data_IF_522095348457
#
_entry.id   IF_522095348457
#
_cell.length_a   1.000
_cell.length_b   1.000
_cell.length_c   1.000
_cell.angle_alpha   90.00
_cell.angle_beta   90.00
_cell.angle_gamma   90.00
#
_symmetry.space_group_name_H-M   'P 1'
#
loop_
_entity.id
_entity.type
_entity.pdbx_description
1 polymer ?
#
# COMPACT_ATOMS: atom_id res chain seq x y z
N UNK A 1 14.78 -7.10 -27.92
CA UNK A 1 13.69 -6.36 -27.30
C UNK A 1 13.87 -7.14 -25.68
N UNK A 2 13.77 -8.59 -25.44
CA UNK A 2 13.74 -8.56 -24.09
C UNK A 2 15.50 -8.56 -22.79
N UNK A 3 16.32 -9.08 -24.16
CA UNK A 3 17.58 -8.06 -23.31
C UNK A 3 17.86 -7.38 -22.62
N UNK A 4 17.52 -6.28 -23.57
CA UNK A 4 17.65 -4.98 -23.15
C UNK A 4 16.62 -4.45 -21.66
N UNK A 5 15.62 -5.23 -22.11
CA UNK A 5 14.82 -4.65 -20.63
C UNK A 5 15.35 -5.65 -19.52
N UNK A 6 15.48 -6.56 -19.55
CA UNK A 6 16.08 -7.27 -18.58
C UNK A 6 17.72 -6.35 -17.51
N UNK A 7 18.20 -5.83 -18.83
CA UNK A 7 19.67 -5.62 -18.38
C UNK A 7 19.07 -3.99 -17.60
N UNK A 8 18.36 -3.30 -18.66
CA UNK A 8 17.99 -2.16 -17.72
C UNK A 8 17.19 -2.21 -16.17
N UNK A 9 16.13 -3.02 -16.34
CA UNK A 9 16.03 -3.67 -15.19
C UNK A 9 17.08 -3.95 -13.85
N UNK A 10 18.15 -4.82 -14.35
CA UNK A 10 18.80 -4.91 -12.86
C UNK A 10 19.78 -3.88 -12.75
N UNK A 11 20.08 -3.12 -14.87
CA UNK A 11 21.27 -1.75 -13.94
C UNK A 11 20.06 -0.37 -13.18
N UNK A 12 18.89 -0.83 -12.98
CA UNK A 12 18.15 0.69 -11.90
C UNK A 12 18.05 -0.08 -11.01
N UNK A 13 18.12 -1.45 -10.80
CA UNK A 13 17.98 -2.07 -9.21
C UNK A 13 19.34 -1.90 -8.38
N UNK A 14 20.40 -2.18 -9.55
CA UNK A 14 22.13 -1.83 -8.73
C UNK A 14 22.25 -0.23 -8.50
N UNK A 15 21.31 0.73 -8.92
CA UNK A 15 21.60 1.98 -8.26
C UNK A 15 20.92 2.29 -7.01
N UNK A 16 20.19 1.21 -6.41
CA UNK A 16 19.90 1.01 -5.03
C UNK A 16 18.43 1.73 -4.90
N UNK A 17 17.89 1.71 -3.93
CA UNK A 17 16.27 2.78 -3.66
C UNK A 17 16.71 3.61 -4.24
N UNK A 18 15.64 4.70 -4.47
CA UNK A 18 15.01 5.49 -4.58
C UNK A 18 15.12 6.83 -3.66
N UNK A 19 15.72 8.12 -3.37
CA UNK A 19 15.80 9.56 -2.98
C UNK A 19 15.28 9.20 -1.67
N UNK A 20 14.23 9.35 -2.03
CA UNK A 20 12.53 9.33 -0.92
C UNK A 20 12.61 8.06 -0.33
N UNK A 21 12.69 6.99 -0.75
CA UNK A 21 13.16 5.47 0.41
C UNK A 21 14.19 5.20 1.11
N UNK A 22 15.69 5.65 0.27
CA UNK A 22 16.88 5.93 1.36
C UNK A 22 16.87 5.46 2.64
N UNK A 23 15.80 6.07 4.15
CA UNK A 23 15.67 6.20 5.30
C UNK A 23 14.85 5.08 5.61
N UNK A 24 14.58 3.96 4.47
CA UNK A 24 13.39 2.75 5.13
C UNK A 24 13.83 1.73 4.55
N UNK A 25 14.81 1.62 2.91
CA UNK A 25 15.14 0.66 2.31
C UNK A 25 16.16 0.76 2.33
N UNK A 26 16.92 -0.95 2.44
CA UNK A 26 18.06 -1.06 2.02
C UNK A 26 18.33 -2.26 0.73
N UNK A 27 19.17 -1.97 -0.16
CA UNK A 27 19.67 -3.16 -1.07
C UNK A 27 20.80 -4.10 -0.51
N UNK A 28 20.67 -5.52 -0.68
CA UNK A 28 21.18 -6.74 -0.31
C UNK A 28 22.79 -6.89 -0.88
N UNK A 29 22.39 -5.93 -2.24
CA UNK A 29 23.36 -5.51 -3.55
C UNK A 29 24.69 -4.42 -2.66
N UNK A 30 25.77 -4.77 -2.42
CA UNK A 30 26.60 -3.91 -1.75
C UNK A 30 26.62 -2.28 -2.85
N UNK A 31 27.07 -1.09 -2.25
CA UNK A 31 27.33 -0.17 -3.35
C UNK A 31 28.42 -0.64 -4.06
N UNK A 32 28.59 0.15 -5.19
CA UNK A 32 29.66 0.25 -6.27
C UNK A 32 29.50 -1.21 -7.07
N UNK A 33 28.79 -2.11 -6.78
CA UNK A 33 28.66 -3.46 -7.64
C UNK A 33 27.84 -2.84 -8.82
N UNK A 34 28.20 -3.47 -9.84
CA UNK A 34 28.04 -3.28 -11.48
C UNK A 34 27.74 -3.85 -11.92
N UNK A 35 27.13 -4.01 -13.40
CA UNK A 35 27.33 -5.59 -14.10
C UNK A 35 28.62 -5.14 -14.59
N UNK A 36 29.23 -7.08 -14.36
CA UNK A 36 30.30 -7.78 -15.37
C UNK A 36 30.20 -7.43 -16.96
N UNK A 37 31.03 -7.78 -17.41
CA UNK A 37 31.04 -7.51 -18.96
C UNK A 37 30.12 -8.55 -19.24
N UNK A 38 30.11 -9.53 -19.15
CA UNK A 38 28.54 -10.11 -19.57
C UNK A 38 27.83 -9.57 -19.34
N UNK A 39 27.23 -8.90 -18.54
CA UNK A 39 26.07 -8.24 -18.41
C UNK A 39 24.91 -9.24 -18.14
N UNK A 40 23.71 -9.16 -18.66
CA UNK A 40 21.94 -10.02 -18.35
C UNK A 40 21.91 -10.46 -19.38
N UNK A 41 22.52 -11.87 -19.49
CA UNK A 41 22.03 -12.39 -20.60
C UNK A 41 20.40 -13.50 -20.26
N UNK A 42 19.58 -13.46 -21.22
CA UNK A 42 18.24 -14.59 -20.80
C UNK A 42 18.30 -15.68 -22.35
N UNK A 43 18.55 -16.62 -21.81
CA UNK A 43 18.29 -18.11 -22.25
C UNK A 43 17.33 -19.09 -21.64
N UNK A 44 16.31 -19.46 -22.62
CA UNK A 44 15.66 -20.54 -21.89
C UNK A 44 15.18 -20.08 -20.66
N UNK A 45 14.47 -19.43 -20.83
CA UNK A 45 14.10 -18.30 -19.43
C UNK A 45 14.73 -18.27 -18.49
N UNK A 46 15.99 -18.64 -18.42
CA UNK A 46 17.04 -18.43 -17.49
C UNK A 46 17.51 -16.49 -17.50
N UNK A 47 17.75 -16.36 -16.80
CA UNK A 47 18.51 -14.89 -16.73
C UNK A 47 19.81 -15.14 -15.96
N UNK A 48 20.90 -15.10 -17.12
CA UNK A 48 22.26 -14.73 -16.02
C UNK A 48 22.72 -13.49 -15.53
N UNK A 49 23.04 -12.82 -14.83
CA UNK A 49 23.20 -11.85 -14.27
C UNK A 49 25.15 -12.46 -13.39
N UNK A 50 25.36 -11.30 -14.40
CA UNK A 50 27.38 -11.15 -14.13
C UNK A 50 26.97 -9.36 -13.74
N UNK A 51 27.91 -9.91 -12.23
CA UNK A 51 28.24 -8.69 -11.31
C UNK A 51 29.28 -8.64 -11.06
N UNK A 52 30.23 -7.15 -10.73
CA UNK A 52 31.29 -7.09 -10.69
C UNK A 52 32.09 -7.13 -9.55
N UNK A 53 33.37 -7.49 -9.47
CA UNK A 53 34.11 -8.24 -8.43
C UNK A 53 33.95 -7.67 -7.51
N UNK A 54 33.31 -6.59 -6.78
CA UNK A 54 32.80 -6.12 -5.54
C UNK A 54 31.89 -7.08 -4.34
N UNK A 55 30.94 -8.02 -5.51
CA UNK A 55 30.18 -8.93 -5.00
C UNK A 55 30.76 -9.90 -4.37
N UNK A 56 32.33 -10.35 -4.79
CA UNK A 56 32.68 -11.98 -4.51
C UNK A 56 32.97 -11.40 -2.59
N UNK A 57 33.10 -10.29 -2.54
CA UNK A 57 33.71 -10.17 -0.63
C UNK A 57 32.31 -10.18 0.16
N UNK A 58 30.92 -9.97 -0.54
CA UNK A 58 30.16 -9.81 0.39
C UNK A 58 29.79 -11.31 1.17
N UNK A 59 29.02 -11.69 2.46
CA UNK A 59 28.89 -12.75 3.12
C UNK A 59 28.18 -13.61 2.36
N UNK A 60 28.31 -15.32 2.50
CA UNK A 60 27.26 -15.82 2.53
C UNK A 60 25.59 -15.47 2.72
N UNK A 61 25.67 -15.14 3.48
CA UNK A 61 23.86 -14.56 3.38
C UNK A 61 23.45 -13.52 2.64
N UNK A 62 24.51 -12.47 2.18
CA UNK A 62 24.11 -11.47 1.69
C UNK A 62 24.50 -11.55 0.44
N UNK A 63 25.29 -12.64 0.04
CA UNK A 63 24.89 -13.34 -1.15
C UNK A 63 23.48 -14.31 -1.79
N UNK A 64 22.94 -14.98 -1.03
CA UNK A 64 21.89 -15.56 -0.61
C UNK A 64 20.89 -14.29 -1.25
N UNK A 65 21.39 -13.04 -0.41
CA UNK A 65 19.81 -11.89 -0.21
C UNK A 65 19.75 -11.13 -1.76
N UNK A 66 20.97 -11.44 -2.42
CA UNK A 66 21.46 -10.49 -3.68
C UNK A 66 20.94 -11.18 -4.57
N UNK A 67 20.87 -12.97 -4.32
CA UNK A 67 20.35 -13.42 -5.62
C UNK A 67 18.83 -13.74 -4.97
N UNK A 68 17.84 -13.60 -3.78
CA UNK A 68 16.93 -13.55 -3.83
C UNK A 68 16.16 -12.20 -4.33
N UNK A 69 17.14 -10.71 -4.29
CA UNK A 69 16.27 -9.93 -4.50
C UNK A 69 16.08 -9.62 -5.98
N UNK A 70 17.19 -10.49 -7.11
CA UNK A 70 17.16 -10.18 -8.22
C UNK A 70 16.08 -11.41 -9.37
N UNK A 71 16.06 -12.49 -8.28
CA UNK A 71 15.11 -13.71 -8.76
C UNK A 71 13.59 -12.85 -7.99
N UNK A 72 13.10 -11.93 -7.29
CA UNK A 72 12.11 -11.12 -7.01
C UNK A 72 12.06 -10.08 -8.17
N UNK A 73 12.84 -9.55 -8.22
CA UNK A 73 12.41 -8.36 -9.47
C UNK A 73 12.53 -9.15 -11.07
N UNK A 74 13.51 -10.02 -11.45
CA UNK A 74 13.21 -10.59 -12.28
C UNK A 74 11.75 -11.21 -12.77
N UNK A 75 11.57 -11.58 -11.66
CA UNK A 75 10.34 -12.37 -11.64
C UNK A 75 9.11 -12.13 -11.96
N UNK A 76 9.34 -10.81 -12.01
CA UNK A 76 7.92 -10.00 -12.51
C UNK A 76 7.91 -9.55 -13.99
N UNK A 77 8.89 -9.93 -14.61
CA UNK A 77 8.91 -9.86 -16.23
C UNK A 77 8.30 -10.93 -16.87
N UNK A 78 7.86 -12.01 -16.04
CA UNK A 78 7.33 -13.16 -16.87
C UNK A 78 7.75 -13.87 -17.83
N UNK A 79 8.95 -13.59 -18.32
CA UNK A 79 10.02 -13.91 -19.21
C UNK A 79 11.23 -14.85 -18.60
N UNK A 80 10.94 -14.82 -17.33
CA UNK A 80 12.25 -15.41 -16.79
C UNK A 80 12.13 -16.33 -15.27
N UNK A 81 12.18 -17.65 -15.17
CA UNK A 81 11.88 -18.44 -14.15
C UNK A 81 12.39 -19.00 -13.36
N UNK A 82 14.01 -18.82 -13.56
CA UNK A 82 14.97 -18.97 -13.21
C UNK A 82 16.42 -17.93 -13.40
N UNK A 83 17.07 -17.57 -11.89
CA UNK A 83 17.92 -16.07 -12.30
C UNK A 83 19.25 -16.93 -11.07
N UNK A 84 20.55 -17.01 -12.51
CA UNK A 84 22.11 -17.58 -12.11
C UNK A 84 22.77 -15.81 -12.33
N UNK A 85 23.21 -15.66 -10.64
CA UNK A 85 24.29 -14.86 -10.22
C UNK A 85 25.40 -14.97 -10.57
N UNK A 86 26.23 -14.81 -11.30
CA UNK A 86 27.82 -15.20 -11.52
C UNK A 86 28.54 -13.46 -10.85
N UNK A 87 30.57 -13.78 -10.70
CA UNK A 87 31.13 -12.66 -10.71
C UNK A 87 32.02 -13.48 -11.88
N UNK A 88 31.91 -12.60 -12.75
CA UNK A 88 32.94 -13.28 -14.30
C UNK A 88 32.32 -14.97 -13.88
N UNK A 89 33.89 -15.87 -13.78
CA UNK A 89 33.23 -17.28 -14.44
C UNK A 89 32.82 -18.02 -12.91
N UNK A 90 32.63 -17.28 -11.73
CA UNK A 90 32.37 -18.06 -10.56
C UNK A 90 30.61 -17.77 -10.22
N UNK A 91 29.98 -19.04 -9.93
CA UNK A 91 28.78 -18.55 -9.72
C UNK A 91 28.25 -18.22 -7.96
N UNK A 92 27.77 -17.19 -8.01
CA UNK A 92 27.18 -16.37 -6.61
C UNK A 92 26.43 -17.30 -6.25
N UNK A 93 25.69 -18.02 -7.00
CA UNK A 93 24.54 -18.02 -6.33
C UNK A 93 23.23 -18.64 -7.80
N UNK A 94 22.16 -19.29 -7.35
CA UNK A 94 20.75 -19.16 -8.22
C UNK A 94 19.23 -19.51 -7.31
N UNK A 95 18.76 -19.11 -7.93
CA UNK A 95 17.60 -19.24 -7.07
C UNK A 95 16.35 -19.57 -8.71
N UNK A 96 14.78 -19.93 -8.57
CA UNK A 96 14.03 -19.72 -8.96
C UNK A 96 13.13 -18.50 -9.13
N UNK A 97 13.06 -18.07 -9.91
CA UNK A 97 12.67 -16.69 -9.97
C UNK A 97 10.73 -16.66 -8.65
N UNK A 98 10.83 -15.60 -7.83
CA UNK A 98 9.86 -15.15 -7.11
C UNK A 98 8.59 -14.09 -7.65
N UNK A 99 7.51 -14.86 -7.92
CA UNK A 99 6.59 -14.59 -8.74
C UNK A 99 5.86 -13.99 -7.34
N UNK A 100 5.49 -12.72 -7.19
CA UNK A 100 4.49 -12.08 -6.46
C UNK A 100 2.72 -12.57 -7.48
N UNK A 101 2.23 -13.44 -6.43
CA UNK A 101 0.85 -14.26 -7.37
C UNK A 101 0.11 -12.98 -6.71
N UNK A 102 -1.25 -12.39 -7.47
CA UNK A 102 -2.26 -11.95 -7.59
C UNK A 102 -2.87 -12.25 -6.40
N UNK A 103 -3.22 -11.59 -5.43
CA UNK A 103 -3.74 -12.11 -4.44
C UNK A 103 -5.17 -11.56 -4.55
N UNK A 104 -5.67 -12.44 -4.37
CA UNK A 104 -7.75 -12.08 -4.42
C UNK A 104 -7.63 -11.13 -3.13
N UNK A 105 -8.39 -10.20 -3.99
CA UNK A 105 -8.94 -9.25 -2.63
C UNK A 105 -9.40 -10.04 -0.91
N UNK A 106 -9.17 -9.85 0.20
CA UNK A 106 -9.54 -10.44 1.38
C UNK A 106 -10.80 -9.58 1.50
N UNK A 107 -11.63 -10.87 2.31
CA UNK A 107 -13.34 -10.49 2.82
C UNK A 107 -13.06 -8.84 2.96
N UNK A 108 -14.42 -8.59 3.01
CA UNK A 108 -14.74 -7.23 3.15
C UNK A 108 -15.00 -6.73 4.28
N UNK A 109 -14.92 -6.14 5.55
CA UNK A 109 -15.39 -5.57 6.21
C UNK A 109 -15.92 -4.44 6.73
N UNK A 110 -17.13 -4.31 6.93
CA UNK A 110 -17.90 -3.19 6.84
C UNK A 110 -18.79 -3.00 7.49
N UNK A 111 -19.15 -1.27 8.00
CA UNK A 111 -20.20 -1.42 8.92
C UNK A 111 -21.79 -0.77 7.93
N UNK A 112 -22.72 -1.85 8.06
CA UNK A 112 -24.02 -1.94 7.63
C UNK A 112 -25.18 -1.92 9.02
N UNK A 113 -26.61 -1.88 8.34
CA UNK A 113 -27.47 -1.89 9.46
C UNK A 113 -27.28 -3.16 10.35
N UNK A 114 -26.82 -4.54 9.80
CA UNK A 114 -27.11 -5.44 10.28
C UNK A 114 -25.57 -5.28 11.77
N UNK A 115 -24.71 -4.19 11.49
CA UNK A 115 -23.37 -3.99 12.38
C UNK A 115 -22.50 -3.91 11.78
N UNK A 116 -21.26 -4.41 12.15
CA UNK A 116 -19.92 -4.60 11.69
C UNK A 116 -20.30 -5.73 10.95
N UNK A 117 -19.66 -6.32 10.29
CA UNK A 117 -20.00 -7.41 9.07
C UNK A 117 -18.77 -7.79 8.69
N UNK A 118 -18.14 -9.02 7.70
CA UNK A 118 -17.34 -9.31 7.17
C UNK A 118 -18.00 -10.10 6.14
N UNK A 119 -18.12 -9.83 4.97
CA UNK A 119 -18.20 -10.32 3.81
C UNK A 119 -17.68 -11.05 2.92
N UNK A 120 -17.86 -12.13 2.33
CA UNK A 120 -16.98 -12.96 1.40
C UNK A 120 -18.04 -13.25 0.23
N UNK A 121 -17.27 -13.29 -0.90
CA UNK A 121 -18.78 -13.53 -1.37
C UNK A 121 -20.33 -13.57 -1.20
N UNK A 122 -20.83 -14.44 -1.31
CA UNK A 122 -22.54 -14.17 -1.11
C UNK A 122 -22.66 -14.74 0.45
N UNK A 123 -20.98 -15.13 1.32
CA UNK A 123 -21.26 -15.18 3.28
C UNK A 123 -21.37 -13.66 3.59
N UNK A 124 -22.48 -13.50 4.45
CA UNK A 124 -22.08 -12.46 5.61
C UNK A 124 -22.05 -12.81 6.60
N UNK A 125 -21.03 -12.63 7.62
CA UNK A 125 -20.38 -12.81 9.18
C UNK A 125 -20.77 -11.43 9.84
N UNK A 126 -21.57 -11.53 10.65
CA UNK A 126 -21.97 -10.76 11.70
C UNK A 126 -20.26 -10.76 12.32
N UNK A 127 -19.42 -9.79 12.92
CA UNK A 127 -18.54 -9.47 13.95
C UNK A 127 -18.95 -9.07 15.30
N UNK A 128 -20.04 -8.21 15.22
CA UNK A 128 -20.28 -7.32 15.97
C UNK A 128 -21.74 -6.57 16.06
N UNK A 129 -22.59 -7.14 16.75
CA UNK A 129 -24.17 -6.82 16.13
C UNK A 129 -24.27 -4.79 16.43
N UNK A 130 -25.94 -4.91 15.52
CA UNK A 130 -25.94 -3.48 15.61
C UNK A 130 -26.45 -2.34 16.90
N UNK A 131 -26.46 -3.26 18.02
CA UNK A 131 -26.98 -2.39 19.05
C UNK A 131 -25.59 -2.09 19.73
N UNK A 132 -24.31 -3.55 19.85
CA UNK A 132 -23.36 -3.35 20.49
C UNK A 132 -22.32 -2.06 19.85
N UNK A 133 -23.00 -1.90 18.28
CA UNK A 133 -22.15 -1.21 17.41
C UNK A 133 -22.11 -0.04 17.57
N UNK A 134 -23.87 0.43 17.57
CA UNK A 134 -23.86 1.80 17.56
C UNK A 134 -24.09 2.64 16.50
N UNK A 135 -23.90 3.66 16.52
CA UNK A 135 -24.09 4.60 15.18
C UNK A 135 -22.65 5.71 15.20
N UNK A 136 -22.71 6.26 13.96
CA UNK A 136 -21.27 7.27 13.64
C UNK A 136 -20.01 6.86 13.51
N UNK A 137 -20.05 5.20 12.90
CA UNK A 137 -18.98 4.78 12.24
C UNK A 137 -18.50 5.39 11.06
N UNK A 138 -17.35 5.80 10.73
CA UNK A 138 -17.01 7.01 9.76
C UNK A 138 -16.08 6.01 8.88
N UNK A 139 -14.98 5.25 9.79
CA UNK A 139 -14.14 4.63 8.90
C UNK A 139 -13.87 3.41 9.75
N UNK A 140 -13.64 2.17 9.20
CA UNK A 140 -13.10 0.47 9.34
C UNK A 140 -11.72 -0.02 8.93
N UNK A 141 -11.01 -0.21 9.79
CA UNK A 141 -8.97 -0.86 9.49
C UNK A 141 -9.12 -1.99 10.11
N UNK A 142 -8.62 -2.90 9.33
CA UNK A 142 -8.61 -4.54 10.11
C UNK A 142 -6.99 -4.58 10.21
N UNK A 143 -6.61 -4.62 11.51
CA UNK A 143 -5.59 -5.03 11.88
C UNK A 143 -4.91 -6.31 11.71
N UNK A 144 -5.54 -7.53 12.29
CA UNK A 144 -5.23 -8.83 11.75
C UNK A 144 -6.94 -9.54 11.69
N UNK A 145 -7.26 -10.87 12.12
CA UNK A 145 -8.26 -11.70 12.34
C UNK A 145 -9.07 -11.16 13.36
N UNK A 146 -8.57 -10.61 14.49
CA UNK A 146 -9.54 -10.59 15.81
C UNK A 146 -9.51 -9.28 15.59
N UNK A 147 -8.56 -8.48 15.58
CA UNK A 147 -8.42 -6.82 15.66
C UNK A 147 -8.85 -5.85 14.42
N UNK A 148 -10.25 -5.76 14.98
CA UNK A 148 -10.51 -4.62 14.05
C UNK A 148 -11.10 -2.47 14.71
N UNK A 149 -10.34 -1.58 14.02
CA UNK A 149 -9.94 -0.62 14.27
C UNK A 149 -11.64 -0.14 13.69
N UNK A 150 -12.41 0.89 14.53
CA UNK A 150 -13.63 1.87 14.39
C UNK A 150 -13.42 3.01 14.53
N UNK A 151 -12.99 3.97 13.68
CA UNK A 151 -13.49 5.56 13.64
C UNK A 151 -14.97 5.69 13.63
N UNK A 152 -14.99 6.74 14.90
CA UNK A 152 -16.37 6.80 15.37
C UNK A 152 -16.13 8.58 15.75
N UNK A 153 -16.89 9.01 15.07
CA UNK A 153 -16.88 10.66 15.17
C UNK A 153 -15.56 10.89 15.37
N UNK A 154 -15.11 11.58 16.23
CA UNK A 154 -13.89 12.13 16.82
C UNK A 154 -13.17 11.00 17.83
N UNK A 155 -12.91 9.44 18.17
CA UNK A 155 -12.58 8.34 18.69
C UNK A 155 -12.20 7.16 17.92
N UNK A 156 -10.71 6.80 18.17
CA UNK A 156 -10.58 5.45 17.74
C UNK A 156 -10.76 4.25 19.01
N UNK A 157 -11.62 3.27 17.96
CA UNK A 157 -12.31 2.38 19.28
C UNK A 157 -11.60 1.37 18.09
N UNK A 158 -11.55 0.34 19.43
CA UNK A 158 -10.39 -1.47 19.38
C UNK A 158 -11.74 -2.24 19.41
N UNK A 159 -12.70 -2.81 18.55
CA UNK A 159 -12.94 -4.17 18.91
C UNK A 159 -12.23 -5.76 18.85
N UNK A 160 -12.19 -6.03 19.57
CA UNK A 160 -11.69 -8.00 19.72
C UNK A 160 -12.56 -8.47 19.51
N UNK A 161 -12.45 -9.15 18.08
CA UNK A 161 -13.51 -9.92 17.44
C UNK A 161 -14.21 -11.28 18.38
N UNK A 162 -13.07 -11.86 18.82
CA UNK A 162 -13.36 -13.19 19.43
C UNK A 162 -14.31 -12.87 20.84
N UNK A 163 -14.33 -11.71 21.35
CA UNK A 163 -14.93 -11.16 23.16
C UNK A 163 -15.90 -10.73 22.80
N UNK A 164 -16.01 -9.91 20.90
CA UNK A 164 -17.05 -9.16 20.65
C UNK A 164 -16.82 -7.72 21.94
N UNK A 165 -15.37 -7.36 22.73
CA UNK A 165 -15.27 -6.26 23.30
C UNK A 165 -15.10 -4.77 22.40
N UNK A 166 -15.41 -3.43 22.34
CA UNK A 166 -15.24 -2.53 21.81
C UNK A 166 -14.48 -2.06 23.23
N UNK A 167 -13.17 -1.39 23.00
CA UNK A 167 -12.24 -0.66 23.88
C UNK A 167 -12.02 0.50 22.89
N UNK A 168 -11.86 1.94 23.92
CA UNK A 168 -11.74 2.84 23.50
C UNK A 168 -10.22 2.74 23.61
N UNK A 169 -9.35 3.77 21.98
CA UNK A 169 -8.13 3.66 22.21
C UNK A 169 -7.91 4.91 22.42
N UNK A 170 -8.26 6.17 22.06
CA UNK A 170 -8.33 7.37 22.66
C UNK A 170 -9.59 8.32 22.60
N UNK A 171 -9.35 9.40 22.76
CA UNK A 171 -10.62 11.00 22.52
C UNK A 171 -10.14 11.86 21.88
N UNK A 172 -9.13 11.78 20.86
CA UNK A 172 -8.99 12.77 20.18
C UNK A 172 -9.63 13.67 19.14
N UNK A 173 -9.84 14.69 18.71
CA UNK A 173 -10.65 14.75 18.25
C UNK A 173 -9.98 15.46 16.27
N UNK A 174 -11.03 15.35 15.61
CA UNK A 174 -10.66 15.84 13.98
C UNK A 174 -9.71 14.69 13.47
N UNK A 175 -9.99 13.84 13.98
CA UNK A 175 -9.46 12.24 13.11
C UNK A 175 -9.71 12.69 11.68
N UNK A 176 -9.01 12.52 10.91
CA UNK A 176 -9.57 11.91 8.96
C UNK A 176 -9.43 10.45 9.28
N UNK A 177 -9.33 9.75 7.90
CA UNK A 177 -9.59 8.79 7.29
C UNK A 177 -8.83 8.34 8.62
N UNK A 178 -9.61 6.23 8.41
CA UNK A 178 -8.20 5.36 9.05
C UNK A 178 -7.99 4.33 8.46
N UNK A 179 -6.77 3.32 8.50
CA UNK A 179 -5.88 2.95 7.79
C UNK A 179 -5.29 1.79 8.51
N UNK A 180 -4.67 0.48 8.41
CA UNK A 180 -3.76 -0.09 9.30
C UNK A 180 -2.80 -0.89 8.56
N UNK A 181 -1.61 -1.17 8.67
CA UNK A 181 -0.69 -1.84 8.40
C UNK A 181 -0.03 -3.55 8.48
N UNK A 182 0.27 -4.18 8.19
CA UNK A 182 0.93 -5.53 8.41
C UNK A 182 1.43 -6.11 9.30
N UNK A 183 1.82 -4.87 10.03
CA UNK A 183 2.73 -4.80 11.69
C UNK A 183 1.26 -4.76 12.82
N UNK A 184 0.32 -4.65 12.45
CA UNK A 184 -0.54 -4.09 13.29
C UNK A 184 -0.64 -2.82 13.65
N UNK A 185 -0.10 -1.78 13.39
CA UNK A 185 -0.07 -0.36 13.24
C UNK A 185 -1.26 -0.12 12.79
N UNK A 186 -2.02 1.17 13.29
CA UNK A 186 -3.09 2.09 12.77
C UNK A 186 -2.79 3.52 12.35
N UNK A 187 -3.18 3.75 12.00
CA UNK A 187 -2.74 5.10 11.57
C UNK A 187 -4.24 6.21 10.68
N UNK A 188 -4.06 7.09 11.70
CA UNK A 188 -5.50 8.14 11.26
C UNK A 188 -3.98 9.53 11.23
N UNK A 189 -5.31 10.60 10.44
CA UNK A 189 -4.37 12.05 10.25
C UNK A 189 -5.24 12.89 10.89
N UNK A 190 -4.63 13.98 11.08
CA UNK A 190 -5.32 15.21 12.68
C UNK A 190 -4.18 16.49 11.94
N UNK A 191 -5.05 17.17 11.47
CA UNK A 191 -3.95 18.38 10.42
C UNK A 191 -3.00 18.34 10.16
N UNK A 192 -1.66 18.65 10.13
CA UNK A 192 -0.87 18.52 9.23
C UNK A 192 0.12 17.11 10.02
N UNK A 193 -0.59 16.42 10.97
CA UNK A 193 -0.06 14.67 11.68
C UNK A 193 -0.22 14.05 10.91
N UNK A 194 0.45 12.85 10.69
CA UNK A 194 -0.60 11.30 11.03
C UNK A 194 -0.30 10.72 12.23
N UNK A 195 -1.05 10.13 13.15
CA UNK A 195 -0.82 9.42 14.34
C UNK A 195 -1.08 8.30 13.83
N UNK A 196 0.62 7.39 14.84
CA UNK A 196 -0.02 5.93 14.63
C UNK A 196 0.10 5.28 15.76
N UNK A 197 -0.84 4.19 15.96
CA UNK A 197 -1.08 3.94 17.00
C UNK A 197 -0.33 2.20 17.11
N UNK A 198 0.22 1.92 18.00
CA UNK A 198 1.37 0.63 18.42
C UNK A 198 -0.27 -0.35 18.83
N UNK A 199 0.04 -1.92 19.02
CA UNK A 199 -0.96 -2.94 19.12
C UNK A 199 -1.83 -2.89 20.33
N UNK A 200 -0.24 -2.04 21.44
CA UNK A 200 -0.74 -1.58 22.82
C UNK A 200 -1.41 -0.45 23.05
N UNK A 201 -1.79 0.47 21.74
CA UNK A 201 -2.31 1.40 21.90
C UNK A 201 -1.47 3.01 22.41
N UNK A 202 -0.20 2.93 22.24
CA UNK A 202 0.57 3.90 22.57
C UNK A 202 0.70 4.49 21.02
N UNK A 203 1.03 6.17 21.57
CA UNK A 203 0.39 6.67 19.80
C UNK A 203 1.78 7.17 19.70
N UNK A 204 2.04 7.44 18.47
CA UNK A 204 3.36 8.34 18.10
C UNK A 204 2.27 9.01 16.88
N UNK A 205 3.01 10.35 17.04
CA UNK A 205 2.51 11.58 16.49
C UNK A 205 3.71 12.11 14.80
N UNK A 206 3.00 11.90 13.82
CA UNK A 206 4.42 12.25 12.80
C UNK A 206 4.06 13.44 12.20
N UNK A 207 4.65 14.30 11.42
CA UNK A 207 4.13 15.68 11.11
C UNK A 207 4.97 15.39 9.34
N UNK A 208 3.85 15.78 8.72
CA UNK A 208 4.00 15.47 7.22
C UNK A 208 5.07 16.67 6.83
N UNK A 209 6.24 16.32 5.91
CA UNK A 209 7.05 17.36 5.49
C UNK A 209 6.61 18.56 5.00
N UNK A 210 5.53 18.47 4.17
CA UNK A 210 4.76 19.75 3.77
C UNK A 210 4.38 20.95 5.25
N UNK A 211 4.12 20.08 6.27
CA UNK A 211 3.44 21.12 7.64
C UNK A 211 2.20 21.57 6.69
N UNK A 212 1.45 21.01 6.31
CA UNK A 212 -0.23 21.28 5.53
C UNK A 212 -1.26 20.66 6.27
N UNK A 213 -2.21 20.85 6.30
CA UNK A 213 -3.65 19.99 6.61
C UNK A 213 -3.32 18.58 5.60
N UNK A 214 -3.89 17.67 6.02
CA UNK A 214 -3.90 15.96 5.19
C UNK A 214 -5.10 16.03 5.64
N UNK A 215 -5.70 16.32 3.17
CA UNK A 215 -7.13 16.28 3.26
C UNK A 215 -7.62 14.56 2.81
N UNK A 216 -6.62 14.01 2.46
CA UNK A 216 -6.90 12.60 2.04
C UNK A 216 -5.19 11.91 2.55
N UNK A 217 -5.68 10.44 3.21
CA UNK A 217 -4.22 10.10 3.34
C UNK A 217 -4.10 8.11 3.45
N UNK A 218 -3.41 7.47 3.15
CA UNK A 218 -3.05 5.90 3.26
C UNK A 218 -1.59 5.70 3.63
N UNK A 219 -1.54 4.62 4.40
CA UNK A 219 -0.87 3.76 4.66
C UNK A 219 -0.35 2.72 3.66
N UNK A 220 0.74 2.19 2.86
CA UNK A 220 1.09 1.06 2.58
C UNK A 220 0.59 -0.16 3.33
N UNK A 221 0.84 -1.64 2.47
CA UNK A 221 0.59 -2.74 3.71
C UNK A 221 1.51 -2.94 4.37
N UNK A 222 3.07 -2.64 4.21
CA UNK A 222 4.07 -2.63 4.43
C UNK A 222 4.68 -1.86 5.86
N UNK A 223 3.63 -0.75 6.11
CA UNK A 223 3.76 0.01 7.11
C UNK A 223 5.38 1.12 6.77
N UNK A 224 5.80 1.27 5.65
CA UNK A 224 7.06 2.18 5.41
C UNK A 224 6.70 3.01 4.43
N UNK A 225 5.21 2.98 3.68
CA UNK A 225 5.54 4.10 3.04
C UNK A 225 3.83 4.90 3.05
N UNK A 226 3.99 6.16 2.76
CA UNK A 226 2.76 6.69 3.19
C UNK A 226 2.15 7.68 1.58
N UNK A 227 1.08 7.37 1.72
CA UNK A 227 0.93 8.48 -0.11
C UNK A 227 -0.24 9.66 1.08
N UNK A 228 -0.05 10.80 1.05
CA UNK A 228 -1.12 11.98 1.49
C UNK A 228 -1.29 12.61 0.24
N UNK A 229 -2.47 13.83 0.64
CA UNK A 229 -3.08 14.68 -0.26
C UNK A 229 -2.99 16.08 0.46
N UNK A 230 -2.69 17.05 0.10
CA UNK A 230 -2.87 18.72 1.18
C UNK A 230 -2.64 19.52 -0.08
N UNK A 231 -3.81 20.59 0.37
CA UNK A 231 -4.19 21.73 -0.55
C UNK A 231 -2.66 22.89 -1.06
N UNK A 232 -2.31 23.28 -2.37
CA UNK A 232 -1.51 23.98 -3.17
C UNK A 232 -2.45 24.27 -3.84
N UNK A 233 -2.36 25.78 -3.92
CA UNK A 233 -3.11 26.56 -4.31
C UNK A 233 -5.01 26.34 -4.93
N UNK A 234 -5.21 26.34 -5.76
CA UNK A 234 -6.55 25.50 -6.46
C UNK A 234 -6.74 24.24 -6.15
N UNK A 235 -5.79 23.53 -5.91
CA UNK A 235 -5.89 22.23 -6.00
C UNK A 235 -5.15 21.58 -4.93
N UNK A 236 -5.17 19.54 -5.25
CA UNK A 236 -4.32 19.33 -4.12
C UNK A 236 -3.53 18.57 -4.33
N UNK A 237 -1.91 18.71 -4.16
CA UNK A 237 -0.84 17.67 -4.46
C UNK A 237 -0.75 16.59 -3.73
N UNK A 238 -0.58 15.33 -4.48
CA UNK A 238 -0.38 13.85 -3.62
C UNK A 238 0.66 13.42 -3.94
N UNK A 239 0.82 13.20 -2.63
CA UNK A 239 2.88 13.04 -2.67
C UNK A 239 3.49 11.90 -1.73
N UNK A 240 4.44 11.05 -2.36
CA UNK A 240 4.35 10.10 -1.21
C UNK A 240 5.55 10.40 -0.35
N UNK A 241 6.31 9.44 0.72
CA UNK A 241 7.10 9.87 1.48
C UNK A 241 7.53 8.49 2.43
N UNK A 242 8.41 8.07 2.73
CA UNK A 242 8.93 7.08 3.74
C UNK A 242 8.72 6.91 5.02
N UNK A 243 7.83 5.99 5.75
CA UNK A 243 7.88 6.57 7.44
C UNK A 243 9.03 6.08 8.04
N UNK A 244 9.75 6.26 8.38
CA UNK A 244 10.80 6.37 8.91
C UNK A 244 10.77 5.00 10.20
N UNK A 245 11.46 4.48 10.31
CA UNK A 245 11.57 3.32 11.58
C UNK A 245 12.73 3.00 12.33
N UNK A 246 12.35 3.21 13.59
CA UNK A 246 13.78 2.25 14.32
C UNK A 246 13.91 0.53 14.43
N UNK A 247 15.07 0.57 15.24
CA UNK A 247 15.03 -1.12 15.31
C UNK A 247 14.07 -1.67 15.55
N UNK A 248 13.07 -1.15 16.68
CA UNK A 248 12.05 -2.37 16.76
C UNK A 248 11.28 -1.94 16.14
N UNK A 249 10.88 -1.17 15.01
CA UNK A 249 9.87 -1.28 14.22
C UNK A 249 9.12 -0.11 14.68
N UNK A 250 9.57 0.62 15.34
CA UNK A 250 8.75 1.63 15.87
C UNK A 250 8.86 3.57 15.00
N UNK A 251 7.67 3.72 14.54
CA UNK A 251 7.15 4.86 13.60
C UNK A 251 8.61 6.01 14.56
N UNK A 252 9.23 6.74 13.85
CA UNK A 252 9.89 7.80 14.18
C UNK A 252 9.81 9.11 13.54
N UNK A 253 9.40 9.12 12.52
CA UNK A 253 9.60 10.28 11.36
C UNK A 253 8.96 9.96 10.17
N UNK A 254 8.84 10.85 9.46
CA UNK A 254 8.69 10.70 7.85
C UNK A 254 9.40 11.15 6.58
N UNK A 255 9.87 10.26 6.23
CA UNK A 255 11.05 10.88 5.33
C UNK A 255 10.52 12.00 3.76
N UNK A 256 11.53 12.70 3.26
CA UNK A 256 10.83 13.52 2.11
C UNK A 256 10.04 13.06 0.98
N UNK A 257 9.32 14.34 0.92
CA UNK A 257 7.93 13.83 0.03
C UNK A 257 8.14 14.14 -1.51
N UNK A 258 8.02 12.80 -2.09
CA UNK A 258 8.14 12.80 -3.63
C UNK A 258 6.56 13.13 -4.30
N UNK A 259 6.38 14.18 -5.21
CA UNK A 259 5.14 14.26 -5.70
C UNK A 259 4.42 13.71 -6.71
N UNK A 260 3.46 12.84 -6.95
CA UNK A 260 3.13 11.78 -7.37
C UNK A 260 2.01 12.59 -8.70
N UNK A 261 1.27 13.40 -8.48
CA UNK A 261 0.02 13.84 -9.00
C UNK A 261 -0.83 14.72 -7.91
N UNK A 262 -1.37 15.62 -8.99
CA UNK A 262 -1.98 16.80 -8.60
C UNK A 262 -3.94 17.03 -9.02
N UNK A 263 -4.61 16.89 -8.13
CA UNK A 263 -5.82 17.35 -8.81
C UNK A 263 -7.08 17.47 -7.23
N UNK A 264 -7.76 17.68 -7.59
CA UNK A 264 -9.04 17.94 -6.38
C UNK A 264 -9.20 16.44 -5.61
N UNK A 265 -8.76 16.35 -4.67
CA UNK A 265 -8.82 14.82 -4.07
C UNK A 265 -10.10 14.87 -3.25
N UNK A 266 -10.66 13.61 -3.49
CA UNK A 266 -11.89 13.06 -2.15
C UNK A 266 -10.96 11.99 -1.59
N UNK A 267 -10.66 11.08 -2.36
CA UNK A 267 -9.57 10.20 -1.49
C UNK A 267 -8.41 9.16 -1.94
N UNK A 268 -7.71 8.80 -1.64
CA UNK A 268 -6.81 7.79 -2.07
C UNK A 268 -6.33 6.78 -1.07
N UNK A 269 -5.26 5.66 -2.32
CA UNK A 269 -5.49 4.47 -1.73
C UNK A 269 -4.00 3.87 -2.28
N UNK A 270 -3.22 2.96 -1.40
CA UNK A 270 -1.99 2.18 -2.58
C UNK A 270 -2.71 1.13 -2.77
N UNK A 271 -2.38 1.01 -4.07
CA UNK A 271 -3.40 -0.48 -4.83
C UNK A 271 -2.35 -1.67 -4.73
N UNK A 272 -1.05 -1.31 -4.98
CA UNK A 272 0.10 -1.87 -4.84
C UNK A 272 1.33 -1.77 -4.25
N UNK A 273 2.50 -1.90 -4.34
CA UNK A 273 3.75 -1.79 -3.83
C UNK A 273 4.14 -0.71 -4.63
N UNK A 274 3.54 0.05 -5.27
CA UNK A 274 4.30 1.45 -6.07
C UNK A 274 3.34 2.36 -6.98
N UNK A 275 1.64 1.99 -6.94
CA UNK A 275 0.85 2.68 -7.45
C UNK A 275 -0.29 2.86 -6.48
N UNK A 276 -0.61 4.01 -6.31
CA UNK A 276 -1.46 4.80 -5.19
C UNK A 276 -2.50 5.21 -6.75
N UNK A 277 -4.29 4.62 -6.40
CA UNK A 277 -5.58 5.14 -6.68
C UNK A 277 -5.76 6.57 -5.80
N UNK A 278 -6.08 7.28 -6.81
CA UNK A 278 -6.37 9.03 -6.35
C UNK A 278 -7.95 9.22 -6.88
N UNK A 279 -9.18 9.38 -6.22
CA UNK A 279 -10.19 9.79 -6.75
C UNK A 279 -10.47 10.84 -6.24
N UNK A 280 -10.64 11.64 -7.37
CA UNK A 280 -10.92 12.92 -7.24
C UNK A 280 -12.41 13.58 -7.18
N UNK A 281 -12.49 14.61 -6.62
CA UNK A 281 -13.76 14.95 -5.65
C UNK A 281 -14.71 15.23 -7.24
N UNK A 282 -16.26 14.37 -7.08
CA UNK A 282 -17.44 14.73 -7.88
C UNK A 282 -17.34 15.95 -8.81
N UNK A 283 -17.58 16.14 -9.45
CA UNK A 283 -18.54 16.82 -10.20
C UNK A 283 -20.11 17.46 -9.73
N UNK A 284 -20.27 18.77 -10.04
CA UNK A 284 -21.70 18.87 -9.94
C UNK A 284 -22.88 17.67 -10.60
N UNK A 285 -22.47 16.65 -11.48
CA UNK A 285 -23.19 15.79 -12.16
C UNK A 285 -22.76 14.42 -11.11
N UNK A 286 -22.24 14.50 -10.30
CA UNK A 286 -21.84 13.38 -9.43
C UNK A 286 -20.87 12.38 -9.72
N UNK A 287 -19.98 12.95 -10.71
CA UNK A 287 -19.17 12.05 -11.63
C UNK A 287 -17.60 12.09 -10.61
N UNK A 288 -17.11 11.07 -10.32
CA UNK A 288 -15.70 11.63 -10.07
C UNK A 288 -14.78 10.73 -11.36
N UNK A 289 -13.28 10.90 -10.80
CA UNK A 289 -12.04 10.48 -12.13
C UNK A 289 -11.52 9.76 -11.01
N UNK A 290 -11.17 8.13 -11.06
CA UNK A 290 -10.17 7.68 -10.40
C UNK A 290 -8.82 7.31 -11.46
N UNK A 291 -7.88 7.93 -10.69
CA UNK A 291 -6.67 8.07 -11.50
C UNK A 291 -5.76 7.05 -10.62
N UNK A 292 -5.07 5.89 -11.38
CA UNK A 292 -3.97 5.58 -10.97
C UNK A 292 -2.48 6.00 -10.95
N UNK A 293 -2.21 6.38 -10.00
CA UNK A 293 -0.45 7.10 -9.86
C UNK A 293 0.51 6.57 -9.56
N UNK A 294 1.30 5.79 -10.28
CA UNK A 294 2.55 5.04 -9.83
C UNK A 294 4.06 6.06 -9.68
N UNK A 295 4.48 5.70 -8.70
CA UNK A 295 5.08 6.32 -8.26
C UNK A 295 7.07 6.42 -8.94
N UNK A 296 7.03 7.43 -9.42
CA UNK A 296 7.91 7.27 -10.56
C UNK A 296 7.65 7.26 -12.12
N UNK A 297 6.45 7.19 -12.27
CA UNK A 297 5.61 6.98 -13.64
C UNK A 297 5.01 7.63 -13.76
N UNK A 298 4.59 7.62 -15.34
CA UNK A 298 2.87 8.36 -16.02
C UNK A 298 1.49 8.39 -14.97
N UNK A 299 0.79 8.98 -15.03
CA UNK A 299 -0.65 8.25 -14.13
C UNK A 299 -1.63 8.33 -15.84
N UNK A 300 -1.83 6.67 -15.72
CA UNK A 300 -2.39 6.10 -16.70
C UNK A 300 -4.05 5.97 -16.23
N UNK A 301 -4.87 5.23 -17.25
CA UNK A 301 -6.11 4.11 -16.70
C UNK A 301 -6.75 5.56 -15.88
N UNK A 302 -7.33 6.51 -16.50
CA UNK A 302 -7.90 7.55 -15.32
C UNK A 302 -9.61 6.86 -15.99
N UNK A 303 -10.66 6.55 -15.20
CA UNK A 303 -11.80 5.79 -15.41
C UNK A 303 -12.98 7.07 -14.66
N UNK A 304 -14.29 7.14 -15.04
CA UNK A 304 -15.54 7.32 -14.31
C UNK A 304 -16.09 6.80 -13.70
N UNK A 305 -16.25 6.96 -12.12
CA UNK A 305 -16.98 6.64 -11.36
C UNK A 305 -18.42 7.31 -10.76
N UNK A 306 -20.01 7.11 -10.95
CA UNK A 306 -20.63 8.08 -10.42
C UNK A 306 -21.12 7.64 -8.74
N UNK A 307 -20.90 8.86 -7.92
CA UNK A 307 -21.13 9.23 -6.81
C UNK A 307 -20.09 7.99 -5.73
N UNK A 308 -19.21 8.02 -6.33
CA UNK A 308 -17.62 8.02 -5.83
C UNK A 308 -17.41 8.72 -4.71
N UNK A 309 -17.28 8.59 -3.11
CA UNK A 309 -16.89 9.11 -2.22
C UNK A 309 -15.98 8.16 -1.27
N UNK A 310 -15.44 7.42 -1.20
CA UNK A 310 -14.46 6.72 -0.78
C UNK A 310 -14.11 5.43 -1.54
N UNK A 311 -12.27 4.85 -1.55
CA UNK A 311 -11.53 4.27 -1.86
C UNK A 311 -11.58 2.87 -0.52
N UNK A 312 -11.82 1.90 -1.58
CA UNK A 312 -11.35 0.40 -0.61
C UNK A 312 -10.39 -0.20 -1.64
N UNK A 313 -9.31 -0.26 -1.13
CA UNK A 313 -8.41 -0.87 -1.35
C UNK A 313 -7.78 -2.25 -1.00
N UNK A 314 -7.83 -3.69 -1.19
CA UNK A 314 -7.03 -4.85 -0.88
C UNK A 314 -6.09 -4.47 -1.01
N UNK A 315 -5.02 -3.67 -1.37
CA UNK A 315 -3.65 -3.08 -1.15
C UNK A 315 -2.41 -4.23 -1.64
N UNK A 316 -3.78 -5.68 -2.67
CA UNK A 316 -2.66 -5.98 -3.26
C UNK A 316 -3.49 -6.67 -4.30
N UNK A 317 -2.61 -7.00 -5.51
CA UNK A 317 -3.42 -7.39 -6.88
C UNK A 317 -3.91 -6.08 -7.49
N UNK A 318 -3.60 -4.77 -7.74
CA UNK A 318 -4.20 -3.81 -8.45
C UNK A 318 -5.61 -3.72 -8.49
N UNK A 319 -6.43 -3.97 -7.47
CA UNK A 319 -7.83 -3.82 -7.41
C UNK A 319 -8.63 -3.36 -6.44
N UNK A 320 -9.34 -1.77 -6.60
CA UNK A 320 -9.98 -1.23 -6.04
C UNK A 320 -11.11 -1.02 -6.25
N UNK A 321 -12.04 -0.82 -5.09
CA UNK A 321 -13.65 -0.84 -5.03
C UNK A 321 -13.61 0.63 -4.49
N UNK A 322 -14.93 1.08 -4.78
CA UNK A 322 -15.72 2.31 -4.72
C UNK A 322 -16.40 2.08 -3.68
N UNK A 323 -16.54 2.96 -3.10
CA UNK A 323 -18.18 2.88 -2.03
C UNK A 323 -18.56 4.54 -2.45
N UNK A 324 -19.83 4.02 -2.70
CA UNK A 324 -20.72 5.39 -2.90
C UNK A 324 -21.47 5.98 -1.84
N UNK A 325 -21.84 7.11 -2.27
CA UNK A 325 -22.42 8.01 -1.09
C UNK A 325 -23.90 7.15 -0.77
N UNK A 326 -24.68 6.42 -1.46
CA UNK A 326 -25.57 5.49 -1.75
C UNK A 326 -25.21 4.42 -0.89
N UNK A 327 -23.68 4.27 -0.19
CA UNK A 327 -23.86 2.88 0.30
C UNK A 327 -23.29 1.77 -0.10
N UNK A 328 -23.25 2.00 -1.83
CA UNK A 328 -22.99 0.38 -2.45
C UNK A 328 -21.58 0.40 -2.62
N UNK A 329 -20.98 -0.43 -2.56
CA UNK A 329 -19.58 -1.13 -2.63
C UNK A 329 -19.52 -1.57 -4.44
N UNK A 330 -18.92 -0.62 -4.95
CA UNK A 330 -18.67 -0.87 -6.62
C UNK A 330 -17.00 -1.47 -7.08
N UNK A 331 -17.19 -2.62 -7.31
CA UNK A 331 -16.07 -3.38 -8.22
C UNK A 331 -16.04 -3.14 -9.68
N UNK A 332 -14.73 -3.00 -9.75
CA UNK A 332 -14.47 -2.75 -11.40
C UNK A 332 -14.80 -3.88 -12.12
N UNK A 333 -15.26 -4.17 -13.67
CA UNK A 333 -15.70 -5.28 -14.04
C UNK A 333 -15.41 -4.86 -15.89
N UNK A 334 -14.11 -4.77 -16.39
CA UNK A 334 -13.78 -4.18 -17.40
C UNK A 334 -13.82 -2.91 -17.04
N UNK A 335 -14.79 -2.11 -18.47
CA UNK A 335 -14.83 -0.71 -18.21
C UNK A 335 -15.67 -0.01 -17.39
N UNK A 336 -16.63 -0.68 -17.00
CA UNK A 336 -17.39 -0.63 -15.90
C UNK A 336 -17.46 -1.18 -14.48
N UNK A 337 -18.28 -0.20 -13.83
CA UNK A 337 -18.59 -0.56 -12.21
C UNK A 337 -19.85 -1.25 -12.11
N UNK A 338 -19.56 -2.28 -11.51
CA UNK A 338 -20.91 -3.20 -10.72
C UNK A 338 -20.60 -3.10 -9.63
N UNK A 339 -22.04 -3.04 -8.57
CA UNK A 339 -22.34 -3.35 -7.43
C UNK A 339 -22.12 -4.63 -6.92
N UNK A 340 -21.57 -4.66 -5.85
CA UNK A 340 -21.08 -5.72 -5.10
C UNK A 340 -21.78 -5.82 -4.02
N UNK A 341 -22.00 -5.22 -3.26
CA UNK A 341 -22.58 -5.13 -1.85
C UNK A 341 -22.88 -3.23 -1.71
N UNK A 342 -24.40 -3.62 -0.83
CA UNK A 342 -25.08 -2.70 -0.77
C UNK A 342 -25.63 -2.52 0.75
N UNK A 343 -25.93 -0.97 1.36
CA UNK A 343 -26.26 -1.08 2.78
C UNK A 343 -25.23 -0.33 3.59
N UNK A 344 -23.85 -0.31 3.22
CA UNK A 344 -22.52 0.11 3.70
C UNK A 344 -22.47 1.32 3.85
N UNK A 345 -22.06 1.72 5.00
CA UNK A 345 -21.69 2.82 5.85
C UNK A 345 -20.13 3.56 5.01
N UNK A 346 -19.01 2.26 6.03
CA UNK A 346 -17.67 2.14 5.78
C UNK A 346 -17.62 0.87 5.83
N UNK A 347 -16.29 1.14 4.28
CA UNK A 347 -15.90 -0.57 4.43
C UNK A 347 -14.58 -0.73 4.36
N UNK A 348 -13.41 -1.42 4.49
CA UNK A 348 -12.46 -2.05 4.14
C UNK A 348 -11.71 -3.25 3.93
N UNK A 349 -11.04 -3.80 3.06
CA UNK A 349 -10.53 -5.11 2.55
C UNK A 349 -9.72 -5.91 4.05
N UNK A 350 -10.08 -7.02 4.48
CA UNK A 350 -9.36 -7.65 5.16
C UNK A 350 -8.39 -7.77 4.70
N UNK A 351 -7.17 -8.43 5.86
CA UNK A 351 -5.98 -8.38 5.06
C UNK A 351 -5.68 -10.00 5.11
N UNK A 352 -6.38 -10.54 5.66
CA UNK A 352 -6.31 -12.10 6.33
C UNK A 352 -7.52 -12.64 5.66
#
# INVERSE_FOLDING_TARGET
LRRRLTTHVVSALLTGPAPWLNQTLSSAIPDGVTLGSAGVEVSQAVATVDLSSEVANASANDKQAIVRQLATTLGQLGSVNQVIVNCGSTVIGSSATIRQGQRSPGAVVASSAAGLVRLEGNNTRVLLDAGALGEGINGVAVADTNTVYLQRNNALERLTVSTKTLTQVNGDTDLGAVCADNSGWVWLCQGANVLAYSTQGVRYTLAVPSNLPIAAFDVASDGYRLAYAVAVGESMRVSVCAVVRDDKGVPTGLGEAYSIYQTDVAALSWVDEVTVAVLAKANTAGVAQLAYAPVGGMVTDITQVTNAVRLVSGRHGGQVSVLTDQGQLMVSSGATWVPSYSGLKAATYSRV
#
